data_IF_700208947479
#
_entry.id   IF_700208947479
#
_cell.length_a   1.000
_cell.length_b   1.000
_cell.length_c   1.000
_cell.angle_alpha   90.00
_cell.angle_beta   90.00
_cell.angle_gamma   90.00
#
_symmetry.space_group_name_H-M   'P 1'
#
loop_
_entity.id
_entity.type
_entity.pdbx_description
1 polymer ?
#
# COMPACT_ATOMS: atom_id res chain seq x y z
N UNK A 1 0.27 -14.55 -0.96
CA UNK A 1 -0.36 -13.77 -1.96
C UNK A 1 0.33 -12.87 -3.16
N UNK A 2 1.23 -12.25 -2.32
CA UNK A 2 1.52 -11.16 -3.77
C UNK A 2 2.18 -12.05 -4.70
N UNK A 3 3.70 -13.09 -4.28
CA UNK A 3 4.48 -14.13 -4.43
C UNK A 3 4.10 -14.72 -5.55
N UNK A 4 2.44 -15.05 -5.36
CA UNK A 4 1.72 -16.03 -6.30
C UNK A 4 1.15 -15.61 -7.13
N UNK A 5 0.40 -14.08 -7.01
CA UNK A 5 0.27 -13.15 -7.84
C UNK A 5 0.78 -13.18 -9.36
N UNK A 6 2.41 -12.85 -8.66
CA UNK A 6 3.56 -12.59 -9.24
C UNK A 6 3.62 -13.78 -10.37
N UNK A 7 3.50 -14.78 -9.74
CA UNK A 7 3.59 -16.23 -10.38
C UNK A 7 2.64 -16.81 -11.40
N UNK A 8 1.69 -16.02 -10.92
CA UNK A 8 0.19 -16.34 -11.62
C UNK A 8 0.33 -15.67 -13.01
N UNK A 9 1.12 -14.27 -13.21
CA UNK A 9 0.84 -13.24 -13.95
C UNK A 9 2.40 -13.79 -15.12
N UNK A 10 3.41 -14.32 -14.53
CA UNK A 10 4.80 -15.31 -15.11
C UNK A 10 4.22 -16.40 -15.74
N UNK A 11 2.97 -17.08 -15.00
CA UNK A 11 2.46 -18.47 -15.86
C UNK A 11 1.66 -18.25 -16.82
N UNK A 12 0.99 -17.28 -17.01
CA UNK A 12 0.00 -16.68 -18.00
C UNK A 12 0.62 -15.62 -19.04
N UNK A 13 1.99 -14.81 -19.12
CA UNK A 13 2.90 -14.07 -19.79
C UNK A 13 1.93 -12.84 -19.49
N UNK A 14 1.14 -12.66 -18.40
CA UNK A 14 0.68 -11.11 -18.51
C UNK A 14 2.07 -10.10 -17.95
N UNK A 15 2.15 -9.34 -18.49
CA UNK A 15 3.17 -8.09 -18.26
C UNK A 15 2.88 -7.02 -17.97
N UNK A 16 3.35 -5.74 -17.58
CA UNK A 16 2.97 -5.16 -17.84
C UNK A 16 4.21 -4.40 -18.79
N UNK A 17 3.62 -3.51 -19.84
CA UNK A 17 4.15 -2.50 -20.66
C UNK A 17 5.44 -1.16 -20.81
N UNK A 18 5.15 -0.46 -19.74
CA UNK A 18 5.90 0.61 -19.08
C UNK A 18 6.40 0.86 -18.22
N UNK A 19 6.12 -0.19 -17.04
CA UNK A 19 6.13 -0.58 -15.02
C UNK A 19 7.25 -1.41 -14.70
N UNK A 20 7.98 -1.30 -14.15
CA UNK A 20 8.24 -2.17 -13.35
C UNK A 20 8.03 -2.69 -11.83
N UNK A 21 7.54 -3.44 -11.44
CA UNK A 21 6.74 -3.70 -9.87
C UNK A 21 8.07 -4.25 -9.22
N UNK A 22 8.45 -3.74 -8.43
CA UNK A 22 8.99 -4.44 -7.03
C UNK A 22 8.11 -4.35 -5.86
N UNK A 23 8.55 -5.90 -5.49
CA UNK A 23 7.56 -5.55 -4.33
C UNK A 23 8.66 -5.98 -3.01
N UNK A 24 8.46 -5.19 -2.09
CA UNK A 24 9.34 -4.47 -1.09
C UNK A 24 9.17 -5.12 0.11
N UNK A 25 9.50 -6.01 1.01
CA UNK A 25 9.38 -6.18 2.17
C UNK A 25 10.27 -5.52 2.88
N UNK A 26 9.68 -4.82 3.97
CA UNK A 26 10.59 -3.90 4.90
C UNK A 26 10.05 -4.65 6.16
N UNK A 27 11.29 -4.48 7.00
CA UNK A 27 11.99 -4.61 8.07
C UNK A 27 11.83 -3.88 9.09
N UNK A 28 11.47 -4.30 10.54
CA UNK A 28 11.30 -3.03 11.61
C UNK A 28 10.42 -1.53 11.48
N UNK A 29 9.38 -1.95 10.72
CA UNK A 29 8.21 -0.85 10.82
C UNK A 29 7.81 -0.39 12.21
N UNK A 30 7.45 -0.99 12.89
CA UNK A 30 7.09 -1.00 14.37
C UNK A 30 8.54 -0.29 15.51
N UNK A 31 9.74 -0.06 14.88
CA UNK A 31 10.73 0.54 15.48
C UNK A 31 10.76 1.52 15.06
N UNK A 32 10.20 2.44 14.46
CA UNK A 32 10.56 3.71 13.53
C UNK A 32 10.36 3.30 11.89
N UNK A 33 9.79 2.51 11.04
CA UNK A 33 10.19 2.59 10.09
C UNK A 33 11.15 2.43 9.10
N UNK A 34 11.72 1.62 9.95
CA UNK A 34 13.69 1.52 9.74
C UNK A 34 13.83 0.74 8.12
N UNK A 35 13.08 -0.15 7.93
CA UNK A 35 13.16 -0.69 6.40
C UNK A 35 12.82 0.51 5.31
N UNK A 36 11.62 0.57 5.70
CA UNK A 36 11.33 1.86 4.28
C UNK A 36 12.61 2.96 4.35
N UNK A 37 12.95 3.19 5.51
CA UNK A 37 13.57 5.12 5.71
C UNK A 37 14.85 4.34 5.11
N UNK A 38 15.71 3.03 5.12
CA UNK A 38 16.99 2.68 4.70
C UNK A 38 16.37 2.05 3.00
N UNK A 39 15.70 1.48 2.59
CA UNK A 39 15.18 1.36 1.12
C UNK A 39 14.81 2.48 0.62
N UNK A 40 14.13 3.62 1.22
CA UNK A 40 14.24 5.22 0.43
C UNK A 40 16.12 5.16 0.25
N UNK A 41 16.54 5.82 1.40
CA UNK A 41 18.14 6.17 1.60
C UNK A 41 18.45 5.34 0.05
N UNK A 42 18.98 3.91 0.23
CA UNK A 42 19.75 3.29 -0.69
C UNK A 42 19.10 3.37 -2.09
N UNK A 43 17.77 3.72 -2.55
CA UNK A 43 17.01 4.13 -3.93
C UNK A 43 16.89 5.35 -4.69
N UNK A 44 16.50 6.10 -3.37
CA UNK A 44 16.22 7.49 -3.65
C UNK A 44 16.63 7.69 -5.17
N UNK A 45 17.81 8.13 -5.60
CA UNK A 45 18.63 8.61 -6.66
C UNK A 45 17.81 8.05 -7.78
N UNK A 46 17.90 6.28 -7.99
CA UNK A 46 17.57 5.60 -8.88
C UNK A 46 15.92 5.60 -9.09
N UNK A 47 15.32 6.23 -8.01
CA UNK A 47 13.37 5.88 -7.86
C UNK A 47 13.45 7.26 -8.56
N UNK A 48 13.89 7.85 -8.62
CA UNK A 48 13.97 9.74 -8.27
C UNK A 48 13.84 9.82 -9.89
N UNK A 49 14.69 9.76 -10.39
CA UNK A 49 14.66 9.46 -12.17
C UNK A 49 13.95 9.21 -12.93
N UNK A 50 12.60 8.62 -12.16
CA UNK A 50 11.35 8.01 -13.16
C UNK A 50 10.31 8.42 -12.07
N UNK A 51 8.96 8.08 -12.97
CA UNK A 51 7.59 8.05 -12.15
C UNK A 51 7.57 7.01 -11.56
N UNK A 52 7.50 6.79 -10.30
CA UNK A 52 7.21 6.02 -8.79
C UNK A 52 6.51 6.04 -7.93
N UNK A 53 5.76 5.51 -7.55
CA UNK A 53 4.89 5.33 -6.41
C UNK A 53 4.55 3.80 -6.19
N UNK A 54 4.88 4.44 -4.11
CA UNK A 54 4.82 3.23 -3.46
C UNK A 54 3.32 3.24 -3.06
N UNK A 55 3.06 1.72 -3.13
CA UNK A 55 1.73 1.61 -2.40
C UNK A 55 1.81 0.69 -0.92
N UNK A 56 1.99 1.35 0.24
CA UNK A 56 1.70 0.41 1.33
C UNK A 56 0.95 -0.36 1.42
N UNK A 57 0.97 -1.42 1.91
CA UNK A 57 0.27 -2.72 2.38
C UNK A 57 -0.43 -2.97 4.05
N UNK A 58 -0.77 -2.32 4.81
CA UNK A 58 -0.27 -1.91 6.34
C UNK A 58 -2.14 -2.76 7.15
N UNK A 59 -1.36 -3.51 7.90
CA UNK A 59 -2.99 -3.90 8.60
C UNK A 59 -4.42 -4.42 7.89
N UNK A 60 -3.73 -5.34 6.87
CA UNK A 60 -4.86 -6.06 6.06
C UNK A 60 -5.89 -6.69 6.94
N UNK A 61 -6.92 -6.57 7.56
CA UNK A 61 -7.67 -7.91 8.03
C UNK A 61 -9.41 -7.65 8.12
N UNK A 62 -9.20 -6.28 8.91
CA UNK A 62 -10.83 -6.29 8.88
C UNK A 62 -11.95 -5.30 7.48
N UNK A 63 -12.55 -6.21 6.49
CA UNK A 63 -13.20 -5.92 5.37
C UNK A 63 -13.66 -4.67 5.15
N UNK A 64 -14.76 -4.39 6.04
CA UNK A 64 -15.87 -3.43 6.24
C UNK A 64 -15.06 -1.92 6.54
N UNK A 65 -13.19 -2.17 6.87
CA UNK A 65 -13.11 -0.75 7.25
C UNK A 65 -11.61 -0.68 6.74
N UNK A 66 -11.63 -1.44 4.99
CA UNK A 66 -10.68 -1.10 4.36
C UNK A 66 -11.08 0.66 3.87
N UNK A 67 -9.65 1.35 3.64
CA UNK A 67 -9.32 2.26 3.32
C UNK A 67 -8.06 2.71 2.70
N UNK A 68 -7.84 4.14 1.90
CA UNK A 68 -7.15 4.33 1.57
C UNK A 68 -6.27 5.65 2.77
N UNK A 69 -5.22 5.43 3.27
CA UNK A 69 -4.30 6.66 4.12
C UNK A 69 -4.26 7.59 3.13
N UNK A 70 -4.98 9.13 2.63
CA UNK A 70 -4.28 9.95 2.31
C UNK A 70 -3.82 10.77 3.15
N UNK A 71 -3.34 10.49 4.31
CA UNK A 71 -2.51 11.27 5.35
C UNK A 71 -2.06 10.34 6.42
N UNK A 72 -0.81 10.55 6.55
CA UNK A 72 0.07 9.19 7.80
C UNK A 72 1.15 9.82 8.82
N UNK A 73 1.47 9.19 9.54
CA UNK A 73 2.49 9.99 10.69
C UNK A 73 1.30 10.54 11.66
N UNK A 74 0.26 10.07 12.03
CA UNK A 74 -0.58 10.66 13.37
C UNK A 74 -1.18 12.08 12.44
N UNK A 75 -1.88 11.83 10.89
CA UNK A 75 -1.95 13.26 10.29
C UNK A 75 -1.44 14.16 9.85
N UNK A 76 0.13 14.49 9.83
CA UNK A 76 1.02 15.13 9.96
C UNK A 76 1.53 15.30 8.82
N UNK A 77 1.48 13.72 8.24
CA UNK A 77 2.49 13.30 6.49
C UNK A 77 0.75 13.41 5.79
N UNK A 78 1.32 14.45 4.78
CA UNK A 78 0.08 14.46 3.62
C UNK A 78 0.45 13.13 2.22
N UNK A 79 -0.09 11.91 2.24
CA UNK A 79 0.35 11.16 1.16
C UNK A 79 -0.09 11.77 -0.09
N UNK A 80 0.61 11.64 -1.60
CA UNK A 80 0.65 11.74 -2.55
C UNK A 80 -1.29 11.84 -3.38
N UNK A 81 -1.50 12.94 -3.67
CA UNK A 81 -2.65 13.07 -4.28
C UNK A 81 -3.01 12.21 -5.21
N UNK A 82 -1.81 12.01 -6.50
CA UNK A 82 -2.63 11.88 -7.52
C UNK A 82 -2.06 9.75 -7.29
N UNK A 83 -1.50 9.40 -6.45
CA UNK A 83 -1.04 8.08 -5.58
C UNK A 83 -2.72 7.68 -4.99
N UNK A 84 -3.39 8.56 -3.95
CA UNK A 84 -4.06 8.40 -3.20
C UNK A 84 -5.28 8.13 -4.67
N UNK A 85 -5.69 9.10 -5.57
CA UNK A 85 -6.44 8.96 -6.67
C UNK A 85 -6.33 7.83 -7.61
N UNK A 86 -5.35 7.20 -7.63
CA UNK A 86 -5.02 6.01 -8.66
C UNK A 86 -5.28 4.47 -7.99
N UNK A 87 -5.28 4.87 -6.89
CA UNK A 87 -5.72 3.52 -5.67
C UNK A 87 -7.14 3.60 -5.32
N UNK A 88 -7.83 4.92 -5.56
CA UNK A 88 -9.05 4.93 -5.21
C UNK A 88 -9.80 4.71 -6.13
N UNK A 89 -8.96 4.62 -7.88
CA UNK A 89 -10.01 4.31 -8.94
C UNK A 89 -9.73 2.90 -9.17
N UNK A 90 -8.72 2.23 -8.50
CA UNK A 90 -8.71 0.62 -8.76
C UNK A 90 -9.82 0.20 -7.65
N UNK A 91 -9.37 0.90 -6.57
CA UNK A 91 -10.82 0.44 -5.38
C UNK A 91 -12.50 -0.23 -6.74
N UNK A 92 -12.55 1.26 -7.30
CA UNK A 92 -13.39 1.15 -7.55
C UNK A 92 -13.82 0.08 -9.06
N UNK A 93 -13.13 0.30 -9.59
CA UNK A 93 -12.99 -1.26 -10.55
C UNK A 93 -13.37 -2.57 -10.05
N UNK A 94 -12.74 -2.87 -8.92
CA UNK A 94 -12.92 -3.77 -7.95
C UNK A 94 -14.40 -3.57 -7.34
N UNK A 95 -14.88 -3.28 -7.59
CA UNK A 95 -16.26 -2.75 -7.08
C UNK A 95 -16.35 -2.28 -5.85
N UNK A 96 -15.53 -2.04 -4.93
CA UNK A 96 -15.18 -1.23 -3.42
C UNK A 96 -15.23 0.36 -3.81
N UNK A 97 -15.97 0.95 -2.47
CA UNK A 97 -15.57 2.27 -1.68
C UNK A 97 -14.90 2.27 -0.68
N UNK A 98 -13.44 2.45 -1.23
CA UNK A 98 -12.76 2.81 -0.11
C UNK A 98 -12.66 4.17 0.22
N UNK A 99 -12.88 4.76 1.67
CA UNK A 99 -12.93 6.24 1.96
C UNK A 99 -11.26 6.75 2.02
N UNK A 100 -11.38 7.92 1.61
CA UNK A 100 -9.82 7.90 2.05
C UNK A 100 -9.59 8.29 3.60
N UNK A 101 -9.12 8.13 4.51
CA UNK A 101 -8.91 8.29 5.95
C UNK A 101 -7.55 8.72 6.19
N UNK A 102 -7.17 8.72 7.47
CA UNK A 102 -5.93 9.68 8.42
C UNK A 102 -5.47 8.52 9.40
N UNK A 103 -4.34 8.09 9.31
CA UNK A 103 -3.71 7.44 10.36
C UNK A 103 -4.06 7.99 11.67
N UNK A 104 -4.72 7.91 13.14
CA UNK A 104 -4.95 8.12 13.89
C UNK A 104 -4.23 8.43 14.79
N UNK A 105 -3.62 7.09 14.83
CA UNK A 105 -1.96 6.67 15.94
C UNK A 105 -0.94 6.07 15.48
N UNK A 106 0.05 6.08 15.00
CA UNK A 106 1.01 5.97 14.49
C UNK A 106 1.34 6.09 13.20
N UNK A 107 1.78 5.59 12.75
CA UNK A 107 2.37 5.92 10.94
C UNK A 107 2.22 4.18 10.35
N UNK A 108 2.05 4.75 8.85
CA UNK A 108 2.52 3.30 7.95
C UNK A 108 4.18 3.54 7.25
N UNK A 109 5.23 2.53 6.64
CA UNK A 109 6.06 2.36 5.64
C UNK A 109 5.48 4.02 4.71
N UNK A 110 4.58 4.59 4.00
CA UNK A 110 4.26 5.35 3.18
C UNK A 110 4.71 6.97 3.92
N UNK A 111 4.43 6.55 4.95
CA UNK A 111 4.96 7.93 5.44
C UNK A 111 6.72 8.51 5.41
N UNK A 112 7.29 6.89 5.62
CA UNK A 112 8.55 7.52 5.68
C UNK A 112 8.90 7.84 4.16
N UNK A 113 8.75 7.26 3.17
CA UNK A 113 8.48 7.05 1.72
C UNK A 113 8.14 8.65 1.22
N UNK A 114 6.87 9.34 1.70
CA UNK A 114 6.42 10.44 1.64
C UNK A 114 7.40 11.65 1.68
N UNK A 115 8.00 11.13 3.35
CA UNK A 115 8.84 12.22 3.87
C UNK A 115 10.31 12.15 3.02
N UNK A 116 11.10 11.08 2.81
CA UNK A 116 11.97 11.02 1.42
C UNK A 116 11.73 12.12 0.39
N UNK A 117 10.65 12.15 -0.15
CA UNK A 117 10.21 13.33 -1.34
C UNK A 117 9.54 12.13 -2.34
N UNK A 118 9.20 11.05 -2.26
CA UNK A 118 8.87 10.28 -3.40
C UNK A 118 7.55 9.89 -2.78
N UNK A 119 6.69 9.67 -4.19
CA UNK A 119 5.47 9.32 -4.20
C UNK A 119 4.69 8.38 -3.16
N UNK A 120 3.83 8.43 -2.35
CA UNK A 120 3.69 7.31 -1.38
C UNK A 120 1.86 7.12 -1.43
N UNK A 121 1.14 6.08 -1.06
CA UNK A 121 -0.17 6.01 -0.75
C UNK A 121 -0.23 4.52 0.56
N UNK A 122 -0.75 4.67 1.55
CA UNK A 122 -1.36 3.04 2.25
C UNK A 122 -3.22 2.51 2.27
N UNK A 123 -2.47 1.37 2.18
CA UNK A 123 -4.04 0.61 1.94
C UNK A 123 -4.60 0.30 3.69
N UNK A 124 -5.08 -0.05 4.15
CA UNK A 124 -5.20 -0.69 5.11
C UNK A 124 -6.70 -1.04 5.50
N UNK A 125 -6.89 -1.96 6.47
CA UNK A 125 -8.19 -2.33 6.28
C UNK A 125 -8.19 -2.57 7.85
N UNK A 126 -8.38 -1.58 9.07
CA UNK A 126 -8.38 -2.26 10.38
C UNK A 126 -9.47 -1.88 11.12
N UNK A 127 -10.45 -2.21 12.00
CA UNK A 127 -11.32 -1.56 13.23
C UNK A 127 -10.38 -0.94 14.27
N UNK A 128 -10.45 0.25 14.21
CA UNK A 128 -9.26 0.90 15.42
C UNK A 128 -10.49 1.07 16.64
N UNK A 129 -12.01 0.13 16.63
CA UNK A 129 -12.47 -0.12 18.32
C UNK A 129 -13.25 -1.21 18.57
N UNK A 130 -12.88 -2.21 19.21
CA UNK A 130 -11.42 -2.41 19.89
C UNK A 130 -10.60 -2.71 18.97
N UNK A 131 -9.17 -2.82 18.62
CA UNK A 131 -8.12 -3.23 17.83
C UNK A 131 -7.87 -4.75 18.63
N UNK A 132 -8.69 -5.67 18.76
CA UNK A 132 -9.00 -6.67 19.06
C UNK A 132 -7.49 -7.86 18.29
N UNK A 133 -6.86 -7.32 17.21
CA UNK A 133 -5.87 -8.26 16.97
C UNK A 133 -4.28 -7.45 17.36
N UNK A 134 -4.58 -6.01 16.63
CA UNK A 134 -3.29 -4.99 16.78
C UNK A 134 -2.67 -5.10 17.60
N UNK A 135 -1.27 -5.39 17.72
CA UNK A 135 -0.12 -5.63 18.88
C UNK A 135 -0.60 -6.49 20.05
N UNK A 136 -1.63 -7.53 20.18
CA UNK A 136 -1.61 -8.29 20.77
C UNK A 136 -0.92 -9.84 20.10
N UNK A 137 -1.43 -11.32 21.17
CA UNK A 137 -0.97 -12.27 21.13
C UNK A 137 -2.12 -12.72 19.94
N UNK A 138 -3.46 -12.09 19.75
CA UNK A 138 -4.15 -12.55 18.28
C UNK A 138 -3.51 -12.22 17.03
N UNK A 139 -2.66 -11.12 16.51
CA UNK A 139 -2.36 -10.88 15.63
C UNK A 139 -1.18 -12.51 15.25
N UNK A 140 -1.95 -13.07 14.21
CA UNK A 140 -1.85 -14.39 14.47
C UNK A 140 -2.30 -14.63 12.54
N UNK A 141 -1.77 -15.60 11.65
CA UNK A 141 -2.49 -15.58 10.39
C UNK A 141 -3.78 -16.91 9.81
N UNK A 142 -3.99 -17.47 11.39
CA UNK A 142 -5.56 -17.63 11.72
C UNK A 142 -6.48 -16.67 11.68
N UNK A 143 -6.10 -15.49 12.04
CA UNK A 143 -6.74 -14.09 12.51
C UNK A 143 -6.82 -13.30 11.26
N UNK A 144 -6.17 -13.88 9.77
CA UNK A 144 -6.34 -13.13 8.80
C UNK A 144 -7.39 -13.51 8.22
N UNK A 145 -8.40 -12.51 7.66
CA UNK A 145 -10.03 -12.69 6.87
C UNK A 145 -8.92 -12.33 5.31
N UNK A 146 -9.13 -14.00 4.70
CA UNK A 146 -9.40 -14.28 3.48
C UNK A 146 -9.22 -13.11 2.67
N UNK A 147 -10.70 -12.67 2.35
CA UNK A 147 -11.48 -12.10 2.13
C UNK A 147 -11.13 -10.57 1.64
N UNK A 148 -10.40 -9.69 3.15
CA UNK A 148 -9.96 -8.71 3.04
C UNK A 148 -8.44 -8.86 2.03
N UNK A 149 -7.89 -9.96 2.53
CA UNK A 149 -6.51 -10.08 1.35
C UNK A 149 -6.50 -9.78 0.23
N UNK A 150 -7.29 -10.84 -0.68
CA UNK A 150 -7.96 -10.97 -1.39
C UNK A 150 -8.42 -9.56 -2.44
N UNK A 151 -9.60 -8.75 -1.55
CA UNK A 151 -10.18 -7.53 -2.07
C UNK A 151 -8.51 -6.21 -2.47
N UNK A 152 -8.00 -6.36 -0.81
CA UNK A 152 -6.81 -5.71 -0.94
C UNK A 152 -5.71 -6.13 -2.10
N UNK A 153 -5.36 -7.36 -2.38
CA UNK A 153 -4.31 -7.27 -3.35
C UNK A 153 -5.26 -7.53 -4.60
N UNK A 154 -6.58 -7.40 -5.01
CA UNK A 154 -7.55 -7.29 -6.70
C UNK A 154 -6.77 -5.43 -6.81
N UNK A 155 -7.18 -4.81 -5.51
CA UNK A 155 -6.91 -3.52 -5.69
C UNK A 155 -5.43 -3.03 -5.85
N UNK A 156 -4.78 -3.73 -5.22
CA UNK A 156 -3.33 -3.51 -5.40
C UNK A 156 -2.69 -3.85 -6.68
N UNK A 157 -2.78 -4.58 -7.55
CA UNK A 157 -2.79 -5.46 -8.98
C UNK A 157 -3.26 -4.57 -9.78
N UNK A 158 -4.91 -3.85 -9.93
CA UNK A 158 -5.22 -2.71 -10.64
C UNK A 158 -4.95 -1.64 -10.58
N UNK A 159 -4.07 -1.33 -8.94
CA UNK A 159 -3.29 0.12 -9.39
C UNK A 159 -2.25 0.07 -9.68
N UNK A 160 -1.71 -0.93 -10.18
CA UNK A 160 -0.14 -1.09 -10.94
C UNK A 160 -0.69 -1.33 -12.39
N UNK A 161 -1.88 -1.74 -12.91
CA UNK A 161 -2.07 -2.09 -14.20
C UNK A 161 -2.58 -0.52 -14.90
N UNK A 162 -3.44 0.20 -13.99
CA UNK A 162 -3.80 1.50 -13.92
C UNK A 162 -2.37 2.36 -14.39
N UNK A 163 -1.16 2.09 -13.20
CA UNK A 163 -0.27 3.14 -13.23
C UNK A 163 0.21 2.86 -14.34
N UNK A 164 0.67 1.52 -15.37
CA UNK A 164 1.20 0.78 -16.35
C UNK A 164 0.60 1.49 -17.69
N UNK A 165 -0.54 1.95 -17.67
CA UNK A 165 -1.48 2.06 -18.47
C UNK A 165 -1.46 3.88 -18.56
N UNK A 166 -1.58 4.80 -18.03
CA UNK A 166 -1.61 6.17 -17.64
C UNK A 166 -0.63 6.86 -16.74
N UNK A 167 0.28 6.22 -16.09
CA UNK A 167 0.84 6.52 -14.97
C UNK A 167 0.23 7.61 -13.99
N UNK A 168 0.31 8.29 -12.86
CA UNK A 168 -0.51 9.29 -12.34
C UNK A 168 -0.63 10.79 -12.87
N UNK A 169 -1.81 10.72 -12.83
CA UNK A 169 -2.70 12.46 -13.32
C UNK A 169 -2.42 13.31 -12.53
N UNK A 170 -1.35 14.19 -13.32
CA UNK A 170 -0.88 15.25 -12.85
C UNK A 170 -2.52 16.26 -12.46
#
# INVERSE_FOLDING_TARGET
CIRDSVKYMQHHDIRFENTEVWVVLTGSEEAGLRGAKAFCKAHKDELGDVETVFVGLDTIRDYDFMAIYSRDLTGTVKNDEGACALVKEAAKQNGLDMPYKSVFFGATDAAAVTQSGMKAVSIAAMDPAPARYYHTRLDTADNLDIKTIEAVLGVALETAFLFDEKGLSN
#
